data_IF_626023647793
#
_entry.id   IF_626023647793
#
_cell.length_a   1.000
_cell.length_b   1.000
_cell.length_c   1.000
_cell.angle_alpha   90.00
_cell.angle_beta   90.00
_cell.angle_gamma   90.00
#
_symmetry.space_group_name_H-M   'P 1'
#
loop_
_entity.id
_entity.type
_entity.pdbx_description
1 polymer ?
#
# COMPACT_ATOMS: atom_id res chain seq x y z
N UNK A 1 2.36 -21.35 -10.26
CA UNK A 1 2.31 -19.76 -9.41
C UNK A 1 3.21 -19.79 -8.43
N UNK A 2 3.55 -18.79 -8.26
CA UNK A 2 4.14 -18.77 -7.22
C UNK A 2 3.36 -17.81 -6.10
N UNK A 3 3.46 -17.97 -4.95
CA UNK A 3 2.77 -17.31 -3.59
C UNK A 3 3.69 -16.06 -3.15
N UNK A 4 2.70 -14.74 -3.17
CA UNK A 4 3.53 -13.55 -2.94
C UNK A 4 1.97 -12.75 -2.08
N UNK A 5 2.57 -12.89 -0.40
CA UNK A 5 1.93 -12.40 0.47
C UNK A 5 2.39 -10.59 -0.17
N UNK A 6 1.54 -9.99 0.26
CA UNK A 6 1.72 -8.30 0.47
C UNK A 6 1.11 -7.67 1.87
N UNK A 7 1.86 -7.26 2.80
CA UNK A 7 1.57 -6.59 3.72
C UNK A 7 0.97 -4.58 3.31
N UNK A 8 0.36 -4.92 4.54
CA UNK A 8 -0.69 -3.63 4.35
C UNK A 8 -0.05 -3.15 6.25
N UNK A 9 0.78 -1.90 5.86
CA UNK A 9 1.28 -1.20 7.24
C UNK A 9 -0.37 0.32 7.16
N UNK A 10 -0.17 1.29 8.22
CA UNK A 10 -0.53 2.18 8.40
C UNK A 10 0.59 3.04 8.76
N UNK A 11 0.02 3.47 10.70
CA UNK A 11 0.69 4.49 11.25
C UNK A 11 1.51 3.68 12.13
N UNK A 12 2.87 4.28 12.09
CA UNK A 12 3.83 3.54 13.24
C UNK A 12 4.17 4.45 14.29
N UNK A 13 4.54 4.02 15.77
CA UNK A 13 4.38 4.71 16.87
C UNK A 13 5.39 4.62 17.98
N UNK A 14 5.94 5.58 18.33
CA UNK A 14 6.81 4.97 19.70
C UNK A 14 6.28 3.89 20.63
N UNK A 15 4.94 4.74 20.83
CA UNK A 15 4.19 3.38 22.04
C UNK A 15 3.86 2.06 21.51
N UNK A 16 3.17 1.40 22.03
CA UNK A 16 1.90 0.51 22.43
C UNK A 16 0.92 0.78 21.06
N UNK A 17 0.94 -0.03 20.13
CA UNK A 17 0.21 0.12 19.15
C UNK A 17 -1.06 -0.95 19.02
N UNK A 18 -2.64 -0.37 18.21
CA UNK A 18 -3.51 -1.71 18.06
C UNK A 18 -3.97 -1.14 16.80
N UNK A 19 -4.82 -2.35 16.38
CA UNK A 19 -5.46 -1.94 15.21
C UNK A 19 -4.74 -1.45 13.73
N UNK A 20 -4.58 -0.32 12.98
CA UNK A 20 -3.92 0.16 12.05
C UNK A 20 -2.11 0.80 12.64
N UNK A 21 -2.02 0.59 14.07
CA UNK A 21 -1.33 1.89 14.47
C UNK A 21 -0.13 0.50 15.07
N UNK A 22 1.10 0.40 14.37
CA UNK A 22 1.99 -0.61 14.82
C UNK A 22 3.15 0.26 16.12
N UNK A 23 3.53 -0.20 16.64
CA UNK A 23 4.93 -0.28 17.65
C UNK A 23 5.92 -0.07 16.52
N UNK A 24 6.91 0.91 16.39
CA UNK A 24 8.21 1.13 16.08
C UNK A 24 8.88 -0.17 16.07
N UNK A 25 8.53 -0.70 17.58
CA UNK A 25 9.52 -1.92 18.46
C UNK A 25 9.04 -3.10 17.61
N UNK A 26 7.51 -3.50 17.34
CA UNK A 26 6.79 -4.62 16.78
C UNK A 26 7.36 -4.54 15.55
N UNK A 27 7.51 -3.05 14.59
CA UNK A 27 7.68 -3.40 12.85
C UNK A 27 9.20 -3.51 12.96
N UNK A 28 9.94 -3.34 13.35
CA UNK A 28 11.26 -3.43 13.45
C UNK A 28 11.64 -4.98 14.11
N UNK A 29 10.93 -5.87 14.83
CA UNK A 29 10.64 -7.55 14.81
C UNK A 29 10.42 -7.70 13.52
N UNK A 30 9.20 -7.37 12.99
CA UNK A 30 8.40 -7.78 11.93
C UNK A 30 9.75 -7.59 10.62
N UNK A 31 10.62 -6.99 10.58
CA UNK A 31 11.25 -6.51 9.26
C UNK A 31 12.52 -6.77 9.37
N UNK A 32 12.90 -7.17 10.64
CA UNK A 32 14.82 -8.32 10.91
C UNK A 32 14.15 -9.75 10.64
N UNK A 33 12.93 -9.88 10.88
CA UNK A 33 12.44 -11.03 10.71
C UNK A 33 12.51 -11.48 8.96
N UNK A 34 12.10 -10.83 8.35
CA UNK A 34 11.94 -10.80 7.16
C UNK A 34 13.28 -10.80 6.52
N UNK A 35 14.32 -10.12 6.75
CA UNK A 35 15.73 -10.18 6.30
C UNK A 35 16.02 -11.08 6.40
N UNK A 36 16.86 -11.53 8.08
CA UNK A 36 16.92 -12.80 8.42
C UNK A 36 16.44 -14.20 7.88
N UNK A 37 15.37 -14.32 7.18
CA UNK A 37 14.42 -15.57 6.60
C UNK A 37 15.31 -15.13 5.10
N UNK A 38 15.48 -13.90 4.51
CA UNK A 38 15.80 -14.19 3.18
C UNK A 38 14.60 -13.61 2.42
N UNK A 39 14.16 -13.12 3.02
CA UNK A 39 12.29 -12.55 2.02
C UNK A 39 12.91 -11.30 0.95
N UNK A 40 12.76 -11.24 -0.04
CA UNK A 40 13.17 -10.66 -1.40
C UNK A 40 11.67 -9.90 -1.54
N UNK A 41 12.33 -8.17 -1.46
CA UNK A 41 10.95 -6.92 -1.33
C UNK A 41 11.17 -6.50 -2.51
N UNK A 42 10.22 -6.16 -3.02
CA UNK A 42 9.49 -5.71 -4.35
C UNK A 42 8.71 -4.55 -4.49
N UNK A 43 9.03 -3.13 -5.49
CA UNK A 43 7.72 -2.49 -5.62
C UNK A 43 7.00 -2.88 -6.13
N UNK A 44 6.03 -2.62 -6.57
CA UNK A 44 4.71 -3.14 -7.50
C UNK A 44 5.08 -2.90 -8.59
N UNK A 45 6.06 -1.82 -8.98
CA UNK A 45 6.01 -1.41 -10.14
C UNK A 45 7.12 -2.22 -11.22
N UNK A 46 8.60 -2.95 -9.84
CA UNK A 46 9.00 -3.94 -10.79
C UNK A 46 8.03 -5.26 -11.22
N UNK A 47 7.15 -5.40 -10.68
CA UNK A 47 6.14 -6.97 -10.66
C UNK A 47 5.55 -6.96 -12.02
N UNK A 48 5.60 -5.70 -12.51
CA UNK A 48 4.85 -5.17 -13.93
C UNK A 48 5.73 -5.53 -15.08
N UNK A 49 6.99 -5.76 -15.00
CA UNK A 49 8.39 -6.34 -15.80
C UNK A 49 8.51 -7.52 -15.69
N UNK A 50 7.54 -7.93 -14.71
CA UNK A 50 7.94 -9.73 -14.41
C UNK A 50 7.12 -10.55 -14.77
N UNK A 51 7.62 -11.83 -15.21
CA UNK A 51 6.81 -12.83 -15.72
C UNK A 51 6.58 -13.70 -15.11
N UNK A 52 7.42 -14.24 -14.29
CA UNK A 52 7.35 -15.07 -12.63
C UNK A 52 8.68 -14.20 -12.00
N UNK A 53 8.14 -14.52 -10.57
CA UNK A 53 9.14 -14.19 -9.47
C UNK A 53 10.11 -15.54 -9.35
N UNK A 54 11.48 -14.46 -9.18
CA UNK A 54 12.71 -15.56 -8.88
C UNK A 54 12.43 -16.47 -7.89
N UNK A 55 13.01 -17.22 -7.89
CA UNK A 55 13.26 -18.77 -6.62
C UNK A 55 12.97 -17.93 -5.34
N UNK A 56 12.70 -18.80 -4.43
CA UNK A 56 13.10 -18.24 -2.87
C UNK A 56 11.83 -17.34 -2.41
N UNK A 57 11.79 -16.98 -0.64
CA UNK A 57 10.40 -16.21 -0.51
C UNK A 57 10.35 -14.53 -1.05
N UNK A 58 9.11 -14.26 -1.49
CA UNK A 58 8.93 -13.09 -2.10
C UNK A 58 7.93 -12.42 -0.99
N UNK A 59 8.30 -11.35 -1.12
CA UNK A 59 7.01 -9.89 -0.60
C UNK A 59 6.57 -9.03 -1.03
N UNK A 60 6.02 -8.21 -1.07
CA UNK A 60 5.54 -6.94 -0.95
C UNK A 60 4.97 -6.27 0.38
N UNK A 61 5.84 -4.71 0.63
CA UNK A 61 5.06 -4.08 1.38
C UNK A 61 4.95 -2.73 1.31
N UNK A 62 3.78 -2.68 1.59
CA UNK A 62 3.13 -1.62 1.70
C UNK A 62 2.54 -1.03 2.95
N UNK A 63 2.14 0.42 2.35
CA UNK A 63 2.06 1.46 4.12
C UNK A 63 1.22 2.25 3.00
N UNK A 64 -0.44 2.64 4.01
CA UNK A 64 -1.39 3.25 3.31
C UNK A 64 -1.37 4.69 4.19
N UNK A 65 -1.88 5.96 3.84
CA UNK A 65 -2.35 6.79 4.33
C UNK A 65 -1.40 8.11 4.09
N UNK A 66 0.31 7.79 4.18
CA UNK A 66 1.48 8.78 3.76
C UNK A 66 1.31 9.10 4.82
N UNK A 67 1.52 8.71 6.43
CA UNK A 67 1.32 9.31 7.52
C UNK A 67 3.21 10.27 7.62
N UNK A 68 3.53 10.66 8.10
CA UNK A 68 4.92 11.49 8.68
C UNK A 68 5.40 10.24 9.36
N UNK A 69 4.58 9.63 10.31
CA UNK A 69 5.57 8.81 11.16
C UNK A 69 6.25 7.34 10.19
N UNK A 70 5.87 7.54 8.67
CA UNK A 70 6.63 6.28 8.01
C UNK A 70 7.97 7.42 7.60
N UNK A 71 7.66 8.43 7.14
CA UNK A 71 8.63 8.78 7.01
C UNK A 71 9.93 8.74 7.90
N UNK A 72 9.57 9.05 9.65
CA UNK A 72 10.21 9.20 10.75
C UNK A 72 10.48 7.82 11.05
N UNK A 73 9.39 6.86 11.09
CA UNK A 73 9.75 5.77 12.08
C UNK A 73 9.80 4.36 11.07
N UNK A 74 9.13 4.02 10.10
CA UNK A 74 9.37 2.97 9.39
C UNK A 74 10.55 3.32 8.39
N UNK A 75 10.93 4.16 7.38
CA UNK A 75 11.70 4.49 6.30
C UNK A 75 13.14 3.93 7.09
N UNK A 76 13.71 4.52 8.30
CA UNK A 76 14.83 4.31 8.96
C UNK A 76 15.29 2.57 8.96
N UNK A 77 14.00 2.03 9.43
CA UNK A 77 13.85 0.39 9.38
C UNK A 77 14.21 -0.15 8.14
N UNK A 78 13.54 0.43 7.17
CA UNK A 78 13.25 -0.33 5.81
C UNK A 78 14.94 -0.01 5.16
N UNK A 79 15.12 0.93 5.32
CA UNK A 79 17.15 1.06 5.00
C UNK A 79 17.73 0.42 5.76
N UNK A 80 17.56 0.04 7.18
CA UNK A 80 18.02 -0.89 7.95
C UNK A 80 18.40 -2.22 7.65
N UNK A 81 17.27 -2.73 7.11
CA UNK A 81 16.94 -3.87 7.07
C UNK A 81 17.37 -4.47 5.23
N UNK A 82 17.39 -2.85 5.10
CA UNK A 82 17.31 -3.37 2.96
C UNK A 82 16.50 -3.68 2.30
N UNK A 83 15.17 -3.10 3.03
CA UNK A 83 13.69 -3.43 2.64
C UNK A 83 13.24 -2.71 1.31
N UNK A 84 12.30 -2.65 0.83
CA UNK A 84 11.75 -2.01 -0.39
C UNK A 84 10.03 -1.74 -0.29
N UNK A 85 9.57 -0.62 0.19
CA UNK A 85 8.30 -0.79 0.22
C UNK A 85 7.58 0.55 -0.92
N UNK A 86 5.90 0.07 -0.71
CA UNK A 86 5.51 0.81 -1.39
C UNK A 86 4.51 2.02 -0.77
N UNK A 87 4.74 3.18 -0.65
CA UNK A 87 3.34 3.78 0.27
C UNK A 87 2.32 4.60 -0.86
N UNK A 88 1.33 4.38 -0.73
CA UNK A 88 0.30 4.95 -1.11
C UNK A 88 -0.51 6.05 -0.51
N UNK A 89 -0.51 7.21 -0.95
CA UNK A 89 -0.97 8.82 -0.37
C UNK A 89 -2.16 9.31 -0.89
N UNK A 90 -2.80 9.74 -0.10
CA UNK A 90 -4.05 10.58 -0.51
C UNK A 90 -4.34 11.53 -0.59
N UNK A 91 -3.65 12.05 -1.83
CA UNK A 91 -3.26 13.54 -2.57
C UNK A 91 -3.50 15.08 -2.02
N UNK A 92 -4.64 14.91 -1.70
CA UNK A 92 -5.42 15.81 -1.05
C UNK A 92 -5.39 16.18 0.00
N UNK A 93 -4.64 15.24 0.82
CA UNK A 93 -3.81 15.74 2.44
C UNK A 93 -2.92 15.64 2.72
N UNK A 94 -1.98 16.07 1.66
CA UNK A 94 -0.06 16.27 1.59
C UNK A 94 -0.07 17.80 3.24
N UNK A 95 0.20 17.65 4.12
CA UNK A 95 0.60 18.43 5.05
C UNK A 95 -0.54 18.61 5.90
N UNK A 96 -1.53 18.02 5.94
CA UNK A 96 -2.91 18.33 6.58
C UNK A 96 -2.69 16.98 7.28
N UNK A 97 -3.95 16.77 8.17
CA UNK A 97 -3.98 15.52 9.22
C UNK A 97 -5.02 14.32 8.40
N UNK A 98 -5.20 13.63 9.30
CA UNK A 98 -6.25 12.46 8.80
C UNK A 98 -7.75 12.46 9.20
N UNK A 99 -8.14 13.59 8.84
CA UNK A 99 -9.37 13.90 8.73
C UNK A 99 -10.66 12.71 8.78
N UNK A 100 -10.35 12.10 7.64
CA UNK A 100 -10.73 10.69 8.22
C UNK A 100 -11.33 9.61 9.35
N UNK A 101 -10.26 9.79 9.94
CA UNK A 101 -10.11 8.83 11.05
C UNK A 101 -9.81 9.92 12.75
N UNK A 102 -8.46 9.18 13.16
CA UNK A 102 -8.77 10.55 14.46
C UNK A 102 -8.49 12.32 14.11
N UNK A 103 -8.26 12.82 13.04
CA UNK A 103 -7.93 14.03 12.61
C UNK A 103 -6.63 14.66 13.72
N UNK A 104 -6.02 13.76 13.92
CA UNK A 104 -4.64 13.94 15.23
C UNK A 104 -3.14 13.30 14.31
N UNK A 105 -3.37 12.97 13.66
CA UNK A 105 -1.91 12.27 12.73
C UNK A 105 -1.81 13.16 11.18
N UNK A 106 -0.68 13.65 11.54
CA UNK A 106 0.00 14.29 10.84
C UNK A 106 0.62 13.56 8.87
N UNK A 107 -0.01 13.92 7.82
CA UNK A 107 0.27 13.45 6.51
C UNK A 107 1.68 13.95 5.67
N UNK A 108 2.79 13.55 5.31
CA UNK A 108 3.53 14.33 4.72
C UNK A 108 3.38 15.07 3.75
N UNK A 109 3.78 16.16 3.67
CA UNK A 109 4.14 17.84 2.97
C UNK A 109 4.41 16.87 2.04
N UNK A 110 4.16 17.37 0.75
CA UNK A 110 4.96 18.00 -0.76
C UNK A 110 6.42 17.53 -0.65
N UNK A 111 6.88 18.24 0.09
CA UNK A 111 8.54 18.13 0.32
C UNK A 111 8.78 16.47 0.54
N UNK A 112 8.68 16.36 1.73
CA UNK A 112 8.82 15.24 2.49
C UNK A 112 8.14 14.14 1.45
N UNK A 113 7.43 13.87 0.79
CA UNK A 113 7.53 13.25 -0.12
C UNK A 113 8.64 13.24 -1.73
N UNK A 114 8.82 14.52 -2.25
CA UNK A 114 10.41 14.34 -2.96
C UNK A 114 10.93 14.50 -2.27
N UNK A 115 11.43 13.95 -0.86
CA UNK A 115 12.74 13.55 -0.23
C UNK A 115 12.89 12.28 0.01
N UNK A 116 12.01 11.56 -0.48
CA UNK A 116 11.53 10.15 -0.21
C UNK A 116 12.83 9.09 -1.56
N UNK A 117 13.88 8.26 -0.80
CA UNK A 117 14.73 7.57 -1.89
C UNK A 117 13.94 6.27 -2.73
N UNK A 118 13.55 6.84 -4.09
CA UNK A 118 12.71 6.03 -4.97
C UNK A 118 13.50 4.57 -5.40
N UNK A 119 14.47 4.33 -4.46
CA UNK A 119 15.36 2.89 -4.24
C UNK A 119 14.57 2.23 -3.30
N UNK A 120 14.09 2.51 -2.04
CA UNK A 120 13.25 2.20 -1.31
C UNK A 120 12.09 2.58 -0.77
N UNK A 121 11.69 3.82 -1.20
CA UNK A 121 10.31 3.74 -1.29
C UNK A 121 9.98 3.92 -2.73
N UNK A 122 8.66 3.47 -3.09
CA UNK A 122 7.77 3.39 -3.97
C UNK A 122 6.63 4.36 -3.53
N UNK A 123 6.33 5.12 -4.79
CA UNK A 123 4.84 6.17 -4.35
C UNK A 123 3.98 5.37 -5.33
N UNK A 124 2.86 5.52 -4.53
CA UNK A 124 1.12 4.60 -5.27
C UNK A 124 0.22 5.32 -4.80
N UNK A 125 -0.80 5.73 -5.60
CA UNK A 125 -2.18 6.30 -5.45
C UNK A 125 -3.11 5.46 -4.53
N UNK A 126 -3.54 6.97 -3.16
CA UNK A 126 -5.04 6.27 -2.49
C UNK A 126 -5.83 6.89 -2.24
N UNK A 127 -6.39 7.20 -4.08
CA UNK A 127 -7.31 8.48 -4.33
C UNK A 127 -6.91 9.74 -3.95
N UNK A 128 -7.58 10.61 -4.40
CA UNK A 128 -7.56 12.15 -4.53
C UNK A 128 -7.93 12.84 -2.96
N UNK A 129 -9.31 12.22 -2.63
CA UNK A 129 -10.05 12.44 -1.55
C UNK A 129 -9.97 11.46 -0.57
N UNK A 130 -9.42 10.76 -0.42
CA UNK A 130 -9.38 9.39 0.50
C UNK A 130 -10.87 8.85 0.61
N UNK A 131 -12.20 8.94 -0.29
CA UNK A 131 -13.18 8.51 -0.60
C UNK A 131 -12.95 6.99 -0.76
N UNK A 132 -14.30 6.38 -0.41
CA UNK A 132 -14.86 5.06 -0.75
C UNK A 132 -15.52 5.13 -2.09
N UNK A 133 -14.44 4.36 -2.65
CA UNK A 133 -15.00 4.23 -4.52
C UNK A 133 -16.62 3.39 -4.54
N UNK A 134 -17.29 2.77 -3.72
CA UNK A 134 -18.56 2.29 -3.48
C UNK A 134 -19.30 3.26 -3.32
N UNK A 135 -19.06 4.44 -2.67
CA UNK A 135 -20.23 5.79 -2.72
C UNK A 135 -19.84 6.50 -3.85
N UNK A 136 -19.02 6.30 -4.43
CA UNK A 136 -18.83 7.49 -6.02
C UNK A 136 -19.22 6.97 -7.18
N UNK A 137 -19.96 7.57 -7.52
CA UNK A 137 -20.39 7.44 -9.24
C UNK A 137 -19.40 7.26 -9.90
N UNK A 138 -19.18 6.47 -11.06
CA UNK A 138 -18.31 6.33 -12.11
C UNK A 138 -17.56 7.86 -12.48
N UNK A 139 -18.42 8.73 -12.46
CA UNK A 139 -18.14 10.32 -13.02
C UNK A 139 -17.07 10.88 -12.18
N UNK A 140 -17.14 10.28 -11.00
CA UNK A 140 -16.41 10.81 -9.58
C UNK A 140 -15.08 10.29 -9.38
N UNK A 141 -15.53 8.99 -9.87
CA UNK A 141 -14.70 8.14 -9.81
C UNK A 141 -12.99 8.59 -10.79
N UNK A 142 -13.71 8.41 -12.09
CA UNK A 142 -12.86 8.91 -13.02
C UNK A 142 -12.68 10.52 -12.64
N UNK A 143 -13.08 11.57 -12.43
CA UNK A 143 -12.33 12.54 -11.77
C UNK A 143 -11.38 12.78 -11.09
N UNK A 144 -12.00 12.43 -9.92
CA UNK A 144 -10.81 11.89 -8.39
C UNK A 144 -9.26 10.70 -9.39
N UNK A 145 -9.41 9.92 -10.16
CA UNK A 145 -8.37 9.44 -10.79
C UNK A 145 -7.75 10.20 -11.64
N UNK A 146 -8.17 11.08 -12.58
CA UNK A 146 -7.59 12.48 -13.26
C UNK A 146 -7.11 12.92 -12.12
N UNK A 147 -8.13 14.01 -11.25
CA UNK A 147 -7.00 14.98 -10.62
C UNK A 147 -5.79 14.48 -9.42
N UNK A 148 -5.76 12.86 -9.37
CA UNK A 148 -4.00 12.33 -9.05
C UNK A 148 -3.15 12.39 -10.12
N UNK A 149 -3.45 12.35 -11.18
CA UNK A 149 -2.81 12.46 -12.24
C UNK A 149 -2.43 13.97 -12.74
N UNK A 150 -3.06 14.50 -12.81
CA UNK A 150 -2.68 16.03 -13.05
C UNK A 150 -1.96 16.43 -11.51
N UNK A 151 -2.41 16.38 -10.31
CA UNK A 151 -1.18 16.87 -9.33
C UNK A 151 0.04 16.14 -9.38
N UNK A 152 -0.04 15.04 -9.71
CA UNK A 152 1.54 14.22 -9.57
C UNK A 152 2.43 15.28 -10.64
N UNK A 153 1.78 15.10 -12.06
CA UNK A 153 2.24 16.09 -13.28
C UNK A 153 2.71 17.04 -12.82
N UNK A 154 2.20 18.09 -12.12
CA UNK A 154 2.13 19.69 -11.79
C UNK A 154 3.23 19.62 -10.91
N UNK A 155 3.35 18.73 -9.78
CA UNK A 155 4.15 19.08 -8.98
C UNK A 155 5.48 18.02 -9.38
N UNK A 156 5.69 17.59 -10.76
CA UNK A 156 6.77 16.82 -10.38
C UNK A 156 7.01 15.38 -9.86
N UNK A 157 6.01 14.84 -9.45
CA UNK A 157 6.30 13.69 -8.76
C UNK A 157 6.21 12.73 -9.43
N UNK A 158 6.69 11.87 -8.79
CA UNK A 158 7.40 10.22 -9.74
C UNK A 158 6.56 8.95 -9.17
N UNK A 159 4.89 8.43 -9.55
CA UNK A 159 3.58 7.77 -8.70
C UNK A 159 4.37 6.77 -9.77
N UNK A 160 4.21 5.23 -9.05
CA UNK A 160 4.06 4.39 -10.29
C UNK A 160 2.12 3.95 -10.06
N UNK A 161 1.97 3.47 -11.62
CA UNK A 161 0.68 3.18 -11.88
C UNK A 161 -0.22 1.97 -11.03
N UNK A 162 -0.06 2.40 -9.84
CA UNK A 162 -0.47 1.29 -8.75
C UNK A 162 -1.62 2.10 -7.74
N UNK A 163 -2.53 1.53 -7.25
CA UNK A 163 -3.93 1.96 -6.62
C UNK A 163 -4.05 1.26 -5.10
N UNK A 164 -3.91 1.57 -4.10
CA UNK A 164 -4.83 1.06 -2.95
C UNK A 164 -6.05 2.06 -3.09
N UNK A 165 -7.10 0.68 -2.55
CA UNK A 165 -8.50 1.01 -2.61
C UNK A 165 -8.06 1.85 -1.33
N UNK A 166 -9.43 2.94 -0.69
CA UNK A 166 -9.61 3.44 0.34
C UNK A 166 -10.33 2.30 1.33
N UNK A 167 -10.04 2.12 2.67
CA UNK A 167 -10.89 1.26 3.19
C UNK A 167 -10.73 -0.14 2.71
N UNK A 168 -9.95 -0.04 1.18
CA UNK A 168 -9.86 -1.68 0.64
C UNK A 168 -11.60 -1.85 0.13
N UNK A 169 -12.60 -0.68 0.02
CA UNK A 169 -13.45 -0.87 -0.83
C UNK A 169 -13.42 -0.20 -2.23
N UNK A 170 -14.25 -0.94 -2.80
CA UNK A 170 -14.31 -1.01 -4.57
C UNK A 170 -16.04 -1.54 -4.95
N UNK A 171 -16.41 -0.66 -6.68
CA UNK A 171 -17.99 -1.83 -6.53
C UNK A 171 -17.76 -3.12 -6.88
N UNK A 172 -18.81 -4.21 -6.52
CA UNK A 172 -18.54 -5.51 -6.33
C UNK A 172 -19.37 -6.09 -7.47
N UNK A 173 -20.71 -5.18 -7.73
CA UNK A 173 -21.65 -5.06 -8.45
C UNK A 173 -21.11 -5.58 -9.99
N UNK A 174 -21.42 -6.69 -10.92
CA UNK A 174 -20.78 -6.55 -12.08
C UNK A 174 -20.53 -5.69 -12.98
N UNK A 175 -21.79 -4.93 -12.96
CA UNK A 175 -21.27 -4.31 -14.52
C UNK A 175 -20.51 -2.94 -14.13
N UNK A 176 -21.02 -2.48 -13.14
CA UNK A 176 -20.38 -1.65 -11.99
C UNK A 176 -19.05 -2.05 -11.88
N UNK A 177 -18.66 -3.12 -11.70
CA UNK A 177 -17.06 -3.33 -11.49
C UNK A 177 -16.20 -3.20 -12.78
N UNK A 178 -17.19 -3.86 -13.78
CA UNK A 178 -16.40 -3.85 -14.98
C UNK A 178 -15.98 -2.23 -15.67
N UNK A 179 -16.90 -1.59 -15.24
CA UNK A 179 -16.61 -0.06 -15.77
C UNK A 179 -16.20 0.41 -14.93
N UNK A 180 -15.78 0.66 -13.51
CA UNK A 180 -14.72 0.83 -12.30
C UNK A 180 -13.12 0.26 -13.46
N UNK A 181 -12.93 -0.93 -13.65
CA UNK A 181 -11.85 -1.34 -13.68
C UNK A 181 -11.35 -0.65 -15.18
N UNK A 182 -12.17 -0.40 -16.15
CA UNK A 182 -11.94 -0.23 -17.14
C UNK A 182 -11.45 1.46 -16.85
N UNK A 183 -12.54 2.15 -16.48
CA UNK A 183 -11.85 3.84 -15.74
C UNK A 183 -10.21 3.98 -15.35
N UNK A 184 -10.22 2.86 -14.12
CA UNK A 184 -8.63 2.95 -13.85
C UNK A 184 -7.55 2.54 -14.89
N UNK A 185 -8.10 1.35 -16.01
CA UNK A 185 -7.23 1.30 -17.26
C UNK A 185 -6.89 2.32 -17.92
N UNK A 186 -7.89 2.87 -18.08
CA UNK A 186 -7.86 4.09 -19.05
C UNK A 186 -6.91 5.42 -18.90
N UNK A 187 -7.03 5.49 -17.56
CA UNK A 187 -5.94 6.38 -16.79
C UNK A 187 -4.86 5.64 -16.23
N UNK A 188 -4.16 4.85 -17.10
CA UNK A 188 -2.86 4.02 -16.71
C UNK A 188 -2.84 3.50 -15.56
N UNK A 189 -3.96 3.26 -14.59
CA UNK A 189 -3.41 2.44 -13.62
C UNK A 189 -3.15 1.29 -13.67
N UNK A 190 -2.53 0.52 -13.54
CA UNK A 190 -1.92 -1.24 -13.90
C UNK A 190 -2.57 -2.14 -12.60
N UNK A 191 -2.00 -1.91 -11.57
CA UNK A 191 -2.34 -2.69 -10.27
C UNK A 191 -3.57 -1.94 -9.59
N UNK A 192 -4.94 -2.48 -9.09
CA UNK A 192 -5.75 -2.30 -8.39
C UNK A 192 -5.34 -2.98 -6.76
N UNK A 193 -4.83 -2.91 -5.48
CA UNK A 193 -5.07 -3.31 -4.06
C UNK A 193 -6.06 -2.98 -3.16
N UNK A 194 -7.01 -3.95 -2.58
CA UNK A 194 -7.63 -4.17 -1.69
C UNK A 194 -7.41 -5.02 -0.37
N UNK A 195 -8.41 -5.28 0.44
CA UNK A 195 -8.28 -5.67 1.91
C UNK A 195 -8.47 -7.19 1.53
N UNK A 196 -7.74 -8.10 2.14
CA UNK A 196 -8.67 -9.64 1.33
C UNK A 196 -8.08 -10.54 2.72
N UNK A 197 -6.92 -10.31 2.98
CA UNK A 197 -5.76 -11.58 3.98
C UNK A 197 -5.41 -12.78 3.61
N UNK A 198 -5.76 -12.59 1.76
CA UNK A 198 -5.34 -14.16 1.46
C UNK A 198 -3.86 -13.25 0.85
N UNK A 199 -3.15 -14.51 0.59
CA UNK A 199 -1.44 -14.76 -0.02
C UNK A 199 -2.11 -14.82 -2.00
N UNK A 200 -1.20 -13.51 -2.83
CA UNK A 200 -1.28 -13.98 -3.80
C UNK A 200 -0.95 -14.68 -4.76
N UNK A 201 -1.58 -15.38 -5.33
CA UNK A 201 -0.92 -15.97 -6.78
C UNK A 201 0.03 -15.21 -7.93
N UNK A 202 1.10 -15.45 -8.26
CA UNK A 202 1.64 -14.26 -9.12
C UNK A 202 2.15 -15.01 -10.59
N UNK A 203 2.27 -14.80 -11.39
CA UNK A 203 1.32 -13.40 -12.01
C UNK A 203 0.01 -13.21 -11.72
N UNK A 204 -0.69 -11.95 -11.58
CA UNK A 204 -1.85 -11.76 -10.76
C UNK A 204 -2.68 -11.58 -12.17
N UNK A 205 -4.00 -12.64 -12.09
CA UNK A 205 -5.17 -13.00 -12.89
C UNK A 205 -5.88 -11.88 -12.86
N UNK A 206 -6.06 -11.51 -11.49
CA UNK A 206 -7.05 -10.00 -11.45
C UNK A 206 -6.23 -8.89 -10.97
N UNK A 207 -5.67 -7.94 -11.83
CA UNK A 207 -4.92 -6.83 -11.63
C UNK A 207 -5.08 -5.87 -10.83
N UNK A 208 -6.54 -5.73 -10.57
CA UNK A 208 -7.45 -4.46 -9.68
C UNK A 208 -8.61 -5.36 -8.57
N UNK A 209 -8.07 -6.84 -8.62
CA UNK A 209 -8.35 -7.16 -7.23
C UNK A 209 -7.31 -7.68 -6.37
N UNK A 210 -6.05 -7.23 -6.47
CA UNK A 210 -4.58 -8.04 -5.62
C UNK A 210 -5.30 -7.76 -4.08
N UNK A 211 -4.96 -8.68 -3.74
CA UNK A 211 -5.70 -8.76 -2.10
C UNK A 211 -4.28 -8.51 -0.92
N UNK A 212 -4.27 -7.82 -0.13
CA UNK A 212 -3.12 -7.32 0.95
C UNK A 212 -3.38 -8.29 2.23
N UNK A 213 -2.59 -8.44 3.23
CA UNK A 213 -2.79 -9.22 4.76
C UNK A 213 -2.54 -7.41 5.59
N UNK A 214 -3.99 -7.61 6.10
CA UNK A 214 -3.77 -6.13 7.19
C UNK A 214 -3.17 -6.35 8.15
N UNK A 215 -1.85 -5.98 8.44
CA UNK A 215 -1.27 -6.33 9.82
C UNK A 215 -1.74 -5.99 10.70
N UNK A 216 -2.08 -5.71 12.13
CA UNK A 216 -2.71 -5.63 13.18
C UNK A 216 -1.19 -5.28 14.14
N UNK A 217 -1.25 -3.71 15.09
CA UNK A 217 -0.55 -3.57 15.49
C UNK A 217 -0.04 -4.48 17.00
N UNK A 218 -0.79 -4.97 17.07
CA UNK A 218 -0.99 -6.11 17.98
C UNK A 218 -1.02 -7.41 17.77
N UNK A 219 -0.47 -7.85 16.61
CA UNK A 219 0.27 -8.94 16.18
C UNK A 219 1.74 -9.71 16.64
N UNK A 220 1.88 -10.86 17.46
CA UNK A 220 2.95 -11.28 17.65
C UNK A 220 3.54 -11.14 16.73
N UNK A 221 5.09 -11.71 16.50
CA UNK A 221 5.89 -12.31 15.55
C UNK A 221 5.15 -13.76 15.22
N UNK A 222 5.29 -14.58 16.14
CA UNK A 222 4.33 -15.95 15.89
C UNK A 222 2.80 -15.45 14.87
N UNK A 223 1.86 -14.57 15.44
CA UNK A 223 1.06 -14.59 13.94
C UNK A 223 1.22 -13.87 13.01
N UNK A 224 2.34 -12.47 12.95
CA UNK A 224 2.82 -11.95 12.00
C UNK A 224 3.43 -13.83 10.67
N UNK A 225 4.35 -14.11 11.19
CA UNK A 225 5.01 -15.45 10.17
C UNK A 225 3.30 -16.09 9.79
N UNK A 226 2.66 -16.70 10.82
CA UNK A 226 1.60 -17.47 10.18
C UNK A 226 0.54 -16.88 9.08
N UNK A 227 0.78 -15.50 9.04
CA UNK A 227 -0.26 -14.68 8.24
C UNK A 227 1.15 -14.51 6.74
N UNK A 228 1.75 -14.08 7.07
CA UNK A 228 2.72 -14.45 6.02
C UNK A 228 3.03 -15.66 4.96
N UNK A 229 3.07 -16.55 5.71
CA UNK A 229 2.89 -18.36 5.41
C UNK A 229 0.84 -18.64 4.75
N UNK A 230 0.17 -18.56 5.09
CA UNK A 230 -1.11 -18.76 4.99
C UNK A 230 -1.55 -18.12 4.79
N UNK A 231 -1.51 -16.65 4.81
CA UNK A 231 -2.81 -15.54 4.71
C UNK A 231 -4.15 -15.97 5.92
N UNK A 232 -5.66 -15.51 5.43
CA UNK A 232 -6.25 -16.08 6.70
C UNK A 232 -6.83 -17.52 6.46
N UNK A 233 -6.62 -17.94 7.89
CA UNK A 233 -6.69 -19.42 7.47
C UNK A 233 -8.17 -19.74 8.25
N UNK A 234 -9.12 -18.92 8.31
CA UNK A 234 -10.60 -19.70 8.13
C UNK A 234 -11.57 -17.50 8.46
#
# INVERSE_FOLDING_TARGET
MAKLPILMYHHVTVEDGKGLTISVENLEKQFNHLAENGYKTFHLKELLKLKELPKGKNIVITFDDGYVSQLDLALPLLKKYKLKATFFVPLDFLGKTDTWNTSSLEIMTLEQLKSLDSKIVELGFHSFYHKKYTELSNAEIEADTRRCLEFVSENGLRFSPVLAYPYGKFPKEKARNEIFKKTLKINGIEYGLRIGNRINSFPFKKPFEIERIDVKGEFSLLKFRQKIRFGKLF
#
